data_IF_153344214304
#
_entry.id   IF_153344214304
#
_cell.length_a   1.000
_cell.length_b   1.000
_cell.length_c   1.000
_cell.angle_alpha   90.00
_cell.angle_beta   90.00
_cell.angle_gamma   90.00
#
_symmetry.space_group_name_H-M   'P 1'
#
loop_
_entity.id
_entity.type
_entity.pdbx_description
1 polymer ?
#
# COMPACT_ATOMS: atom_id res chain seq x y z
N UNK A 1 1.61 -20.69 19.16
CA UNK A 1 1.88 -20.43 17.42
C UNK A 1 1.29 -18.73 16.97
N UNK A 2 2.02 -17.81 16.62
CA UNK A 2 2.07 -16.98 16.20
C UNK A 2 1.63 -16.87 14.96
N UNK A 3 -0.08 -15.99 15.04
CA UNK A 3 -0.43 -15.81 13.56
C UNK A 3 0.08 -14.71 12.74
N UNK A 4 0.65 -14.88 11.71
CA UNK A 4 1.14 -13.78 11.05
C UNK A 4 0.24 -12.45 10.70
N UNK A 5 0.52 -10.99 11.01
CA UNK A 5 -0.61 -10.25 10.89
C UNK A 5 -0.38 -8.75 10.10
N UNK A 6 -1.16 -8.50 9.42
CA UNK A 6 -1.24 -7.61 8.82
C UNK A 6 -1.51 -6.02 9.04
N UNK A 7 -0.63 -5.06 9.31
CA UNK A 7 -0.76 -4.32 9.69
C UNK A 7 -0.44 -2.92 9.06
N UNK A 8 -1.19 -1.72 8.39
CA UNK A 8 -1.03 -1.06 8.15
C UNK A 8 -1.34 0.38 8.16
N UNK A 9 -0.51 1.42 8.12
CA UNK A 9 -0.36 2.52 8.97
C UNK A 9 -0.52 3.55 7.14
N UNK A 10 -1.59 4.27 7.89
CA UNK A 10 -1.65 5.59 6.45
C UNK A 10 -1.49 6.86 7.16
N UNK A 11 -1.31 7.78 6.07
CA UNK A 11 -1.01 8.87 6.22
C UNK A 11 0.18 9.46 5.46
N UNK A 12 0.03 10.83 5.30
CA UNK A 12 0.86 11.75 4.34
C UNK A 12 2.52 11.57 5.47
N UNK A 13 3.39 11.58 4.99
CA UNK A 13 4.80 12.47 5.42
C UNK A 13 4.68 13.52 5.93
N UNK A 14 5.40 13.21 7.27
CA UNK A 14 5.49 14.17 8.27
C UNK A 14 4.66 14.58 9.17
N UNK A 15 3.49 13.45 9.03
CA UNK A 15 2.53 13.36 10.85
C UNK A 15 2.72 12.62 11.45
N UNK A 16 4.01 12.35 11.80
CA UNK A 16 4.75 11.35 12.88
C UNK A 16 4.62 9.47 12.44
N UNK A 17 4.46 9.68 11.17
CA UNK A 17 4.07 8.29 10.04
C UNK A 17 5.29 7.80 10.82
N UNK A 18 6.57 8.04 10.19
CA UNK A 18 8.03 7.73 10.32
C UNK A 18 8.30 7.45 11.67
N UNK A 19 7.72 7.57 12.16
CA UNK A 19 8.33 7.57 14.08
C UNK A 19 7.16 6.16 14.91
N UNK A 20 5.90 6.28 13.78
CA UNK A 20 4.91 5.37 14.43
C UNK A 20 5.83 3.89 13.66
N UNK A 21 6.16 3.80 12.57
CA UNK A 21 6.62 2.69 12.04
C UNK A 21 7.70 2.39 12.34
N UNK A 22 8.81 3.19 13.20
CA UNK A 22 9.67 3.14 14.05
C UNK A 22 9.86 2.32 15.18
N UNK A 23 8.02 2.66 15.79
CA UNK A 23 8.43 2.29 17.05
C UNK A 23 7.69 1.14 16.90
N UNK A 24 6.87 0.48 16.05
CA UNK A 24 6.38 -0.58 15.95
C UNK A 24 7.00 -2.19 15.22
N UNK A 25 8.18 -1.64 14.70
CA UNK A 25 9.14 -2.34 14.92
C UNK A 25 9.89 -2.42 15.34
N UNK A 26 10.05 -1.55 16.42
CA UNK A 26 11.19 -1.88 17.21
C UNK A 26 10.29 -2.91 18.55
N UNK A 27 9.56 -2.21 18.92
CA UNK A 27 8.53 -3.52 19.44
C UNK A 27 8.80 -4.69 18.78
N UNK A 28 8.19 -5.28 18.21
CA UNK A 28 7.95 -6.33 17.05
C UNK A 28 9.78 -7.07 17.14
N UNK A 29 10.32 -6.50 16.94
CA UNK A 29 11.79 -6.56 16.90
C UNK A 29 12.30 -7.52 18.52
N UNK A 30 11.99 -6.43 20.11
CA UNK A 30 11.91 -6.69 21.12
C UNK A 30 11.50 -8.04 21.72
N UNK A 31 10.12 -8.26 21.03
CA UNK A 31 8.86 -9.40 20.98
C UNK A 31 9.82 -10.45 20.08
N UNK A 32 10.68 -10.58 19.43
CA UNK A 32 11.00 -11.26 18.45
C UNK A 32 10.36 -11.74 17.55
N UNK A 33 9.73 -11.10 17.16
CA UNK A 33 8.46 -11.04 16.07
C UNK A 33 9.00 -10.87 14.46
N UNK A 34 8.75 -12.15 13.85
CA UNK A 34 9.39 -11.26 12.31
C UNK A 34 9.12 -10.85 11.32
N UNK A 35 9.22 -9.81 11.38
CA UNK A 35 8.18 -8.96 9.93
C UNK A 35 9.17 -8.13 9.26
N UNK A 36 8.37 -7.88 8.03
CA UNK A 36 8.91 -7.03 7.23
C UNK A 36 8.00 -5.55 6.69
N UNK A 37 8.74 -4.46 6.46
CA UNK A 37 8.10 -3.79 5.88
C UNK A 37 8.04 -3.27 4.63
N UNK A 38 6.75 -2.84 3.84
CA UNK A 38 6.28 -2.96 2.59
C UNK A 38 5.77 -1.62 2.17
N UNK A 39 5.91 -1.17 1.35
CA UNK A 39 4.95 0.15 1.29
C UNK A 39 3.98 0.18 -0.12
N UNK A 40 3.23 1.26 -0.56
CA UNK A 40 2.32 1.46 -1.62
C UNK A 40 2.06 3.02 -2.07
N UNK A 41 2.22 3.27 -2.97
CA UNK A 41 2.30 2.44 -4.30
C UNK A 41 3.92 2.21 -4.19
N UNK A 42 4.29 0.78 -4.15
CA UNK A 42 5.99 0.90 -4.27
C UNK A 42 5.94 -1.14 -3.58
N UNK A 43 6.86 -1.43 -2.99
CA UNK A 43 7.56 -2.63 -2.50
C UNK A 43 7.63 -3.44 -3.35
N UNK A 44 7.65 -3.47 -4.76
CA UNK A 44 8.63 -4.31 -5.94
C UNK A 44 8.98 -2.97 -6.69
N UNK A 45 9.95 -4.13 -7.22
CA UNK A 45 10.70 -3.01 -8.18
C UNK A 45 9.90 -2.24 -9.07
N UNK A 46 8.50 -3.15 -9.89
CA UNK A 46 8.01 -2.73 -10.50
C UNK A 46 6.73 -1.67 -9.84
N UNK A 47 6.68 -1.63 -8.67
CA UNK A 47 5.91 -1.36 -8.22
C UNK A 47 6.63 0.77 -7.62
N UNK A 48 7.34 0.36 -7.28
CA UNK A 48 8.77 1.50 -6.82
C UNK A 48 8.80 2.28 -8.38
N UNK A 49 9.02 1.98 -9.43
CA UNK A 49 8.79 2.49 -10.63
C UNK A 49 7.21 3.26 -10.99
N UNK A 50 6.56 2.09 -10.77
CA UNK A 50 4.86 2.77 -10.84
C UNK A 50 4.51 4.22 -9.67
N UNK A 51 5.28 4.30 -8.38
CA UNK A 51 5.98 5.39 -7.61
C UNK A 51 6.17 6.46 -8.26
N UNK A 52 7.27 6.23 -8.94
CA UNK A 52 8.22 7.34 -9.58
C UNK A 52 6.88 7.81 -10.81
N UNK A 53 6.56 7.45 -11.58
CA UNK A 53 5.54 7.75 -12.59
C UNK A 53 4.17 8.46 -11.69
N UNK A 54 3.68 8.10 -10.95
CA UNK A 54 2.56 8.86 -9.98
C UNK A 54 2.86 10.35 -9.61
N UNK A 55 4.45 10.16 -9.29
CA UNK A 55 4.47 11.27 -8.25
C UNK A 55 5.38 12.34 -9.37
N UNK A 56 5.74 11.90 -10.38
CA UNK A 56 6.38 12.94 -11.04
C UNK A 56 5.47 13.58 -11.96
N UNK A 57 5.09 14.95 -11.22
CA UNK A 57 4.30 15.75 -11.86
C UNK A 57 3.81 16.44 -13.50
N UNK A 58 5.58 16.02 -14.16
CA UNK A 58 5.71 16.77 -15.31
C UNK A 58 4.97 15.80 -16.61
N UNK A 59 4.44 14.50 -15.92
CA UNK A 59 3.70 13.41 -16.27
C UNK A 59 1.90 14.25 -17.06
N UNK A 60 1.95 14.75 -15.64
CA UNK A 60 0.58 15.00 -15.67
C UNK A 60 -0.56 14.59 -16.16
N UNK A 61 -0.51 12.92 -15.43
CA UNK A 61 -1.29 12.15 -15.64
C UNK A 61 -2.74 12.66 -15.14
N UNK A 62 -4.11 11.74 -15.69
CA UNK A 62 -5.30 12.01 -14.98
C UNK A 62 -5.45 11.08 -13.58
N UNK A 63 -6.59 11.86 -12.72
CA UNK A 63 -6.64 10.85 -11.45
C UNK A 63 -7.35 9.15 -12.09
N UNK A 64 -7.59 9.20 -12.71
CA UNK A 64 -8.06 7.63 -13.51
C UNK A 64 -6.45 6.47 -13.79
N UNK A 65 -5.74 7.24 -14.39
CA UNK A 65 -4.91 6.49 -14.56
C UNK A 65 -3.87 6.49 -13.27
N UNK A 66 -4.11 7.42 -12.70
CA UNK A 66 -2.75 6.86 -11.32
C UNK A 66 -3.62 5.93 -10.59
N UNK A 67 -4.89 6.11 -10.51
CA UNK A 67 -5.49 5.12 -9.54
C UNK A 67 -5.51 3.82 -10.00
N UNK A 68 -5.39 3.53 -11.88
CA UNK A 68 -5.29 2.05 -12.60
C UNK A 68 -3.74 1.93 -11.89
N UNK A 69 -2.73 2.62 -12.11
CA UNK A 69 -1.03 2.78 -11.91
C UNK A 69 -1.11 2.05 -10.10
N UNK A 70 -1.79 2.94 -9.17
CA UNK A 70 -1.46 2.48 -8.01
C UNK A 70 -2.34 0.86 -7.40
N UNK A 71 -3.38 0.85 -8.36
CA UNK A 71 -3.91 -0.47 -7.68
C UNK A 71 -3.13 -1.57 -8.89
N UNK A 72 -2.27 -1.25 -9.40
CA UNK A 72 -1.15 -2.37 -10.59
C UNK A 72 -0.21 -2.36 -9.30
N UNK A 73 0.33 -1.64 -8.90
CA UNK A 73 1.01 -1.38 -7.88
C UNK A 73 0.98 -2.22 -6.61
N UNK A 74 -0.15 -2.09 -6.48
CA UNK A 74 -0.88 -2.69 -4.96
C UNK A 74 -0.85 -4.43 -4.83
N UNK A 75 -1.66 -4.35 -6.74
CA UNK A 75 -1.63 -6.04 -6.89
C UNK A 75 0.12 -6.67 -6.87
N UNK A 76 0.99 -5.99 -7.36
CA UNK A 76 2.64 -6.85 -7.41
C UNK A 76 2.80 -7.09 -6.06
N UNK A 77 2.77 -5.68 -5.05
CA UNK A 77 3.39 -5.78 -4.26
C UNK A 77 2.42 -6.81 -3.08
N UNK A 78 1.11 -6.98 -3.24
CA UNK A 78 0.29 -7.77 -2.55
C UNK A 78 0.90 -9.63 -2.66
N UNK A 79 0.87 -9.58 -4.31
CA UNK A 79 1.53 -10.99 -4.28
C UNK A 79 2.51 -11.53 -4.21
N UNK A 80 3.15 -10.78 -4.17
CA UNK A 80 5.42 -11.01 -4.74
C UNK A 80 5.53 -10.68 -2.83
N UNK A 81 4.93 -9.93 -2.44
CA UNK A 81 5.95 -9.66 -1.03
C UNK A 81 4.77 -9.50 0.01
N UNK A 82 3.55 -9.47 0.12
CA UNK A 82 2.52 -9.58 1.37
C UNK A 82 2.18 -11.39 1.70
N UNK A 83 1.31 -11.78 0.39
CA UNK A 83 0.96 -13.32 0.46
C UNK A 83 2.47 -14.07 1.11
N UNK A 84 3.57 -13.84 0.13
CA UNK A 84 4.71 -14.86 0.54
C UNK A 84 4.78 -14.34 2.22
N UNK A 85 5.12 -13.56 2.63
CA UNK A 85 5.92 -13.60 3.97
C UNK A 85 4.35 -13.34 4.77
N UNK A 86 3.42 -13.73 4.47
CA UNK A 86 2.09 -13.46 5.42
C UNK A 86 2.29 -15.33 5.46
N UNK A 87 2.58 -16.08 4.38
CA UNK A 87 2.69 -17.75 4.25
C UNK A 87 3.68 -18.07 5.05
N UNK A 88 4.95 -17.37 5.57
CA UNK A 88 5.99 -17.63 6.31
C UNK A 88 5.76 -17.58 7.73
N UNK A 89 4.93 -17.25 7.95
CA UNK A 89 4.00 -16.36 9.05
C UNK A 89 4.74 -15.22 9.63
N UNK A 90 5.65 -14.16 8.95
CA UNK A 90 6.03 -13.11 9.21
C UNK A 90 4.84 -12.38 9.33
N UNK A 91 4.72 -11.14 9.87
CA UNK A 91 4.48 -9.79 10.26
C UNK A 91 4.89 -8.77 8.81
N UNK A 92 3.52 -8.35 8.28
CA UNK A 92 3.79 -7.36 7.25
C UNK A 92 3.30 -5.80 7.81
N UNK A 93 4.30 -5.24 7.80
CA UNK A 93 3.73 -3.83 7.98
C UNK A 93 3.90 -3.14 6.93
N UNK A 94 2.73 -2.58 6.13
CA UNK A 94 2.97 -1.79 5.24
C UNK A 94 2.27 -0.33 4.96
N UNK A 95 3.49 0.86 4.90
CA UNK A 95 2.88 2.01 4.66
C UNK A 95 2.81 2.51 3.80
N UNK A 96 1.23 2.88 3.89
CA UNK A 96 0.30 3.67 2.80
C UNK A 96 1.08 5.22 2.28
N UNK A 97 0.94 5.30 1.19
CA UNK A 97 1.40 7.15 1.09
C UNK A 97 -0.39 7.51 0.82
N UNK A 98 -0.57 8.79 1.67
CA UNK A 98 -1.83 9.18 1.75
C UNK A 98 -2.44 9.93 0.39
N UNK A 99 -1.80 9.43 -0.39
CA UNK A 99 -2.05 9.74 -1.94
C UNK A 99 -3.29 8.46 -2.26
N UNK A 100 -3.51 7.46 -1.52
CA UNK A 100 -4.66 6.71 -2.02
C UNK A 100 -5.57 7.27 -1.41
N UNK A 101 -5.95 7.89 -0.41
CA UNK A 101 -7.16 8.55 0.04
C UNK A 101 -7.86 9.82 -0.83
N UNK A 102 -6.53 9.94 -1.23
CA UNK A 102 -6.89 11.61 -2.69
C UNK A 102 -7.56 11.34 -3.65
N UNK A 103 -6.47 10.08 -4.25
CA UNK A 103 -7.18 9.54 -5.39
C UNK A 103 -8.64 8.95 -5.42
N UNK A 104 -8.90 8.34 -4.35
CA UNK A 104 -10.15 7.90 -3.88
C UNK A 104 -11.27 8.80 -3.79
N UNK A 105 -11.05 9.62 -2.90
CA UNK A 105 -11.82 10.94 -2.16
C UNK A 105 -12.59 11.51 -3.45
N UNK A 106 -11.28 11.90 -4.08
CA UNK A 106 -11.38 13.01 -5.41
C UNK A 106 -12.00 12.08 -6.71
N UNK A 107 -12.09 11.04 -6.63
CA UNK A 107 -12.49 10.13 -7.93
C UNK A 107 -13.76 9.65 -7.62
N UNK A 108 -14.51 8.50 -6.88
CA UNK A 108 -15.12 8.71 -6.06
C UNK A 108 -16.69 9.87 -6.43
N UNK A 109 -16.19 10.37 -5.98
CA UNK A 109 -17.48 11.65 -5.67
C UNK A 109 -17.97 11.84 -7.50
N UNK A 110 -17.61 11.36 -8.10
CA UNK A 110 -17.68 12.10 -9.55
C UNK A 110 -17.69 10.93 -10.57
N UNK A 111 -17.45 9.46 -10.44
CA UNK A 111 -16.92 8.55 -11.71
C UNK A 111 -17.27 7.29 -10.96
N UNK A 112 -18.78 6.79 -11.83
CA UNK A 112 -19.35 5.50 -11.27
C UNK A 112 -18.07 4.65 -11.76
N UNK A 113 -17.60 4.83 -13.07
CA UNK A 113 -16.41 3.74 -13.32
C UNK A 113 -15.50 3.50 -12.71
N UNK A 114 -15.18 4.65 -11.83
CA UNK A 114 -13.90 4.38 -10.77
C UNK A 114 -14.47 3.52 -9.49
N UNK A 115 -15.62 3.91 -9.53
CA UNK A 115 -16.25 2.83 -8.22
C UNK A 115 -16.04 1.52 -8.05
N UNK A 116 -16.91 1.05 -9.74
CA UNK A 116 -16.64 0.15 -9.76
C UNK A 116 -15.17 -0.80 -10.18
N UNK A 117 -13.89 -0.51 -10.59
CA UNK A 117 -13.23 -0.61 -10.97
C UNK A 117 -12.22 -0.67 -9.16
N UNK A 118 -12.81 0.29 -8.49
CA UNK A 118 -12.20 -0.30 -6.79
C UNK A 118 -12.93 -1.09 -6.21
N UNK A 119 -14.09 -1.31 -6.50
CA UNK A 119 -15.33 -2.23 -5.87
C UNK A 119 -13.99 -3.81 -6.77
N UNK A 120 -13.66 -3.86 -7.79
CA UNK A 120 -13.51 -5.09 -8.44
C UNK A 120 -12.04 -5.22 -7.35
N UNK A 121 -11.14 -4.42 -7.50
CA UNK A 121 -10.08 -4.32 -6.64
C UNK A 121 -10.18 -4.84 -5.20
N UNK A 122 -10.99 -3.85 -4.34
CA UNK A 122 -11.23 -4.45 -3.17
C UNK A 122 -11.63 -5.81 -2.80
N UNK A 123 -12.65 -6.49 -3.83
CA UNK A 123 -12.90 -7.97 -3.74
C UNK A 123 -11.67 -8.89 -4.12
N UNK A 124 -10.73 -8.75 -4.85
CA UNK A 124 -8.86 -8.93 -5.22
C UNK A 124 -8.53 -9.41 -3.64
N UNK A 125 -8.29 -7.67 -3.08
CA UNK A 125 -7.54 -7.54 -1.80
C UNK A 125 -8.18 -7.92 -0.20
N UNK A 126 -9.51 -8.54 -0.47
CA UNK A 126 -10.10 -8.66 0.83
C UNK A 126 -10.06 -10.08 1.51
N UNK A 127 -9.44 -11.11 0.37
CA UNK A 127 -9.52 -12.38 0.70
C UNK A 127 -7.62 -12.72 1.69
#
# INVERSE_FOLDING_TARGET
>A
MYMSKFIVIEGSEGVGKSSQIKNIRSYLSEHNIDHILTREPGGTKFGESMRSVILDEENNTDNLTDALLFYASRYENYKKIIIPALEKGQTVICDRFHYSTLVYQGIVGEDELVKKIHNIFDAIFSK
#
